data_IF_789544481611
#
_entry.id   IF_789544481611
#
_cell.length_a   1.000
_cell.length_b   1.000
_cell.length_c   1.000
_cell.angle_alpha   90.00
_cell.angle_beta   90.00
_cell.angle_gamma   90.00
#
_symmetry.space_group_name_H-M   'P 1'
#
loop_
_entity.id
_entity.type
_entity.pdbx_description
1 polymer ?
#
# COMPACT_ATOMS: atom_id res chain seq x y z
N UNK A 1 3.37 -15.51 5.23
CA UNK A 1 2.75 -13.93 4.86
C UNK A 1 2.73 -14.00 3.80
N UNK A 2 1.20 -14.32 3.32
CA UNK A 2 0.74 -13.71 1.73
C UNK A 2 1.43 -11.90 1.41
N UNK A 3 1.87 -12.15 0.50
CA UNK A 3 2.33 -10.93 0.35
C UNK A 3 1.23 -10.48 -1.35
N UNK A 4 0.94 -9.47 -2.07
CA UNK A 4 -0.36 -8.68 -2.93
C UNK A 4 0.62 -8.08 -3.47
N UNK A 5 0.00 -8.60 -5.30
CA UNK A 5 1.15 -7.98 -6.18
C UNK A 5 0.58 -5.89 -6.24
N UNK A 6 1.47 -5.47 -6.25
CA UNK A 6 1.42 -3.90 -6.43
C UNK A 6 1.08 -3.66 -7.90
N UNK A 7 1.70 -4.77 -9.08
CA UNK A 7 1.63 -4.46 -10.49
C UNK A 7 0.23 -3.60 -11.12
N UNK A 8 -1.15 -4.21 -10.43
CA UNK A 8 -2.04 -3.32 -10.80
C UNK A 8 -2.47 -1.76 -10.50
N UNK A 9 -1.39 -1.45 -8.97
CA UNK A 9 -1.32 0.02 -9.10
C UNK A 9 -0.38 0.77 -8.91
N UNK A 10 0.44 0.50 -10.13
CA UNK A 10 1.10 1.64 -10.89
C UNK A 10 1.20 1.06 -12.50
N UNK A 11 2.13 2.29 -13.11
CA UNK A 11 1.96 2.47 -14.62
C UNK A 11 3.51 1.72 -15.41
N UNK A 12 4.53 1.63 -14.41
CA UNK A 12 5.28 0.95 -14.61
C UNK A 12 5.20 -0.69 -14.70
N UNK A 13 4.44 -1.30 -14.01
CA UNK A 13 4.45 -2.79 -13.65
C UNK A 13 5.32 -3.33 -13.52
N UNK A 14 6.83 -2.97 -12.75
CA UNK A 14 7.28 -3.89 -12.23
C UNK A 14 6.58 -4.59 -11.11
N UNK A 15 7.53 -5.76 -10.88
CA UNK A 15 7.13 -6.70 -9.45
C UNK A 15 7.36 -6.25 -8.26
N UNK A 16 6.79 -5.32 -7.76
CA UNK A 16 7.13 -5.26 -6.54
C UNK A 16 5.39 -5.74 -5.93
N UNK A 17 5.92 -6.31 -3.98
CA UNK A 17 4.83 -6.33 -3.36
C UNK A 17 4.66 -5.22 -2.19
N UNK A 18 3.72 -5.92 -1.24
CA UNK A 18 2.96 -5.48 -0.53
C UNK A 18 2.59 -6.42 0.86
N UNK A 19 2.53 -6.20 1.74
CA UNK A 19 2.35 -6.83 2.89
C UNK A 19 0.79 -7.20 3.15
N UNK A 20 0.19 -5.50 2.91
CA UNK A 20 -0.93 -5.63 2.52
C UNK A 20 -1.52 -4.19 1.82
N UNK A 21 -2.64 -4.43 1.18
CA UNK A 21 -3.26 -3.45 0.57
C UNK A 21 -4.30 -3.37 0.68
N UNK A 22 -4.84 -1.90 1.14
CA UNK A 22 -6.04 -1.38 1.80
C UNK A 22 -6.41 -0.27 1.44
N UNK A 23 -7.99 -0.45 0.17
CA UNK A 23 -8.39 0.55 -0.22
C UNK A 23 -9.62 1.39 0.97
N UNK A 24 -9.28 2.21 0.83
CA UNK A 24 -10.17 3.73 1.76
C UNK A 24 -11.04 4.33 0.63
N UNK A 25 -12.41 4.51 1.36
CA UNK A 25 -13.06 5.65 0.63
C UNK A 25 -13.70 6.63 1.74
N UNK A 26 -13.11 6.50 2.70
CA UNK A 26 -13.93 7.64 3.97
C UNK A 26 -12.47 7.85 5.09
N UNK A 27 -12.48 8.77 5.70
CA UNK A 27 -11.42 9.28 6.61
C UNK A 27 -11.43 8.44 7.73
N UNK A 28 -12.66 7.58 8.14
CA UNK A 28 -12.56 6.97 9.53
C UNK A 28 -12.11 5.63 8.90
N UNK A 29 -12.11 5.32 7.83
CA UNK A 29 -11.60 3.86 7.51
C UNK A 29 -10.00 4.10 7.47
N UNK A 30 -9.41 5.01 7.05
CA UNK A 30 -7.90 5.44 7.21
C UNK A 30 -7.33 5.34 7.93
N UNK A 31 -7.92 6.10 9.28
CA UNK A 31 -7.68 6.39 10.39
C UNK A 31 -7.67 5.19 11.19
N UNK A 32 -8.52 4.62 11.08
CA UNK A 32 -8.26 3.23 11.35
C UNK A 32 -6.93 2.19 10.99
N UNK A 33 -6.80 2.04 10.15
CA UNK A 33 -6.06 0.96 9.65
C UNK A 33 -4.40 1.77 9.67
N UNK A 34 -4.77 2.62 9.56
CA UNK A 34 -3.40 3.70 9.91
C UNK A 34 -3.17 3.06 10.91
N UNK A 35 -3.90 3.24 11.85
CA UNK A 35 -3.57 2.77 14.02
C UNK A 35 -3.35 1.17 13.69
N UNK A 36 -4.00 0.70 13.17
CA UNK A 36 -3.38 -1.07 13.06
C UNK A 36 -2.07 -1.03 12.55
N UNK A 37 -1.75 -0.62 11.10
CA UNK A 37 -0.13 -0.74 10.84
C UNK A 37 1.08 0.09 11.72
N UNK A 38 0.22 1.14 12.20
CA UNK A 38 1.34 2.02 12.90
C UNK A 38 1.65 0.78 14.52
N UNK A 39 0.96 0.64 14.95
CA UNK A 39 0.72 -0.17 16.31
C UNK A 39 1.61 -1.43 15.68
N UNK A 40 1.54 -2.02 14.92
CA UNK A 40 2.03 -3.16 14.28
C UNK A 40 3.38 -3.07 13.86
N UNK A 41 4.06 -2.16 14.03
CA UNK A 41 5.56 -0.84 13.51
C UNK A 41 5.60 -1.59 12.19
N UNK A 42 4.66 -1.66 11.24
CA UNK A 42 4.91 -1.62 9.53
C UNK A 42 4.93 0.09 8.96
N UNK A 43 5.55 -0.54 8.01
CA UNK A 43 5.91 1.04 6.96
C UNK A 43 4.57 1.43 6.48
N UNK A 44 4.12 2.42 6.48
CA UNK A 44 2.64 2.70 5.78
C UNK A 44 3.08 3.95 4.66
N UNK A 45 2.24 3.04 3.94
CA UNK A 45 2.30 3.85 2.48
C UNK A 45 0.88 4.44 1.93
N UNK A 46 0.64 5.62 1.84
CA UNK A 46 -0.30 5.94 1.13
C UNK A 46 -0.17 6.16 -0.61
N UNK A 47 -1.01 6.07 -1.62
CA UNK A 47 -1.03 5.91 -2.54
C UNK A 47 -2.66 6.58 -2.87
N UNK A 48 -2.56 7.49 -4.03
CA UNK A 48 -3.80 7.81 -4.57
C UNK A 48 -3.46 6.72 -5.75
N UNK A 49 -3.62 7.29 -7.37
CA UNK A 49 -4.29 6.77 -8.68
C UNK A 49 -2.67 6.07 -9.08
N UNK A 50 -1.44 5.95 -8.09
CA UNK A 50 -0.22 5.54 -8.21
C UNK A 50 0.61 5.96 -10.04
N UNK A 51 0.09 7.31 -10.42
CA UNK A 51 0.59 7.47 -12.01
C UNK A 51 2.02 8.24 -11.57
N UNK A 52 2.75 8.39 -10.43
CA UNK A 52 3.70 9.13 -10.62
C UNK A 52 4.66 7.94 -9.49
N UNK A 53 4.18 6.80 -9.59
CA UNK A 53 4.91 5.89 -8.18
C UNK A 53 5.94 4.65 -9.14
N UNK A 54 7.36 4.99 -8.62
CA UNK A 54 8.20 3.80 -8.93
C UNK A 54 8.35 3.03 -7.97
N UNK A 55 8.78 1.80 -7.53
CA UNK A 55 8.90 0.81 -6.42
C UNK A 55 9.73 0.12 -7.26
N UNK A 56 11.01 0.65 -6.45
CA UNK A 56 12.63 -0.16 -6.56
C UNK A 56 12.41 -1.55 -5.98
N UNK A 57 11.68 -1.50 -4.78
CA UNK A 57 11.60 -2.69 -3.97
C UNK A 57 10.19 -3.51 -3.28
N UNK A 58 9.73 -4.67 -2.76
CA UNK A 58 8.94 -4.93 -1.51
C UNK A 58 8.50 -4.29 -0.62
N UNK A 59 7.70 -3.40 -0.15
CA UNK A 59 7.11 -2.59 1.16
C UNK A 59 6.50 -3.86 2.05
#
# INVERSE_FOLDING_TARGET
>A
MMKHSLTPFHTFHLPAKATQIIEFTTVEQLLSEWQKAFNAQLPILILGQGSNVLFFRGF
#
